data_IF_082001743520
#
_entry.id   IF_082001743520
#
_cell.length_a   1.000
_cell.length_b   1.000
_cell.length_c   1.000
_cell.angle_alpha   90.00
_cell.angle_beta   90.00
_cell.angle_gamma   90.00
#
_symmetry.space_group_name_H-M   'P 1'
#
loop_
_entity.id
_entity.type
_entity.pdbx_description
1 polymer ?
#
# COMPACT_ATOMS: atom_id res chain seq x y z
N UNK A 1 -1.90 18.98 27.27
CA UNK A 1 -0.16 18.36 27.77
C UNK A 1 -0.38 17.38 26.84
N UNK A 2 0.46 17.07 26.00
CA UNK A 2 0.90 16.58 25.20
C UNK A 2 1.83 15.14 25.67
N UNK A 3 1.36 14.35 25.60
CA UNK A 3 2.27 12.90 26.44
C UNK A 3 3.18 12.56 25.08
N UNK A 4 3.85 13.20 24.24
CA UNK A 4 5.15 12.47 23.45
C UNK A 4 5.99 11.75 24.02
N UNK A 5 5.86 10.41 24.32
CA UNK A 5 6.89 9.37 24.73
C UNK A 5 7.54 9.47 23.76
N UNK A 6 8.84 9.62 23.58
CA UNK A 6 9.87 9.28 22.18
C UNK A 6 9.46 7.74 21.97
N UNK A 7 9.39 7.42 20.84
CA UNK A 7 9.35 5.75 20.19
C UNK A 7 11.32 5.20 20.99
N UNK A 8 10.76 4.37 21.46
CA UNK A 8 11.84 3.73 22.28
C UNK A 8 12.94 3.27 21.27
N UNK A 9 14.28 3.46 20.61
CA UNK A 9 14.84 2.94 19.69
C UNK A 9 14.55 1.41 19.76
N UNK A 10 13.64 0.58 19.05
CA UNK A 10 13.83 -0.86 18.74
C UNK A 10 14.61 -1.33 18.10
N UNK A 11 15.86 -1.76 18.76
CA UNK A 11 16.78 -2.32 18.17
C UNK A 11 16.64 -3.49 17.38
N UNK A 12 16.90 -3.33 15.69
CA UNK A 12 15.95 -4.29 14.84
C UNK A 12 16.85 -5.20 14.98
N UNK A 13 15.91 -6.30 15.74
CA UNK A 13 16.43 -7.65 16.32
C UNK A 13 15.69 -8.36 14.77
N UNK A 14 17.59 -8.78 13.90
CA UNK A 14 17.71 -9.36 12.93
C UNK A 14 17.35 -10.64 13.16
N UNK A 15 16.54 -11.50 13.29
CA UNK A 15 16.65 -13.20 12.60
C UNK A 15 17.39 -14.03 12.02
N UNK A 16 17.89 -13.74 11.27
CA UNK A 16 18.63 -14.20 9.94
C UNK A 16 20.45 -13.92 10.07
N UNK A 17 20.70 -14.28 11.82
CA UNK A 17 21.90 -14.37 11.71
C UNK A 17 22.89 -13.22 12.03
N UNK A 18 24.26 -12.83 12.30
CA UNK A 18 25.07 -11.75 12.72
C UNK A 18 25.70 -11.15 11.38
N UNK A 19 25.63 -11.77 10.03
CA UNK A 19 26.18 -11.72 8.70
C UNK A 19 24.82 -10.91 7.97
N UNK A 20 23.73 -10.83 8.26
CA UNK A 20 22.63 -10.04 7.67
C UNK A 20 23.07 -8.79 7.71
N UNK A 21 22.91 -8.52 6.57
CA UNK A 21 23.10 -6.85 6.63
C UNK A 21 21.72 -6.30 6.92
N UNK A 22 21.34 -4.98 7.56
CA UNK A 22 20.73 -4.50 7.82
C UNK A 22 20.20 -3.70 7.08
N UNK A 23 21.41 -2.58 6.18
CA UNK A 23 21.33 -1.81 5.26
C UNK A 23 22.14 -1.89 4.22
N UNK A 24 21.31 -0.91 3.27
CA UNK A 24 22.16 -1.04 1.97
C UNK A 24 23.93 -0.67 1.47
N UNK A 25 24.77 -0.95 0.76
CA UNK A 25 25.83 -0.86 0.96
C UNK A 25 26.15 0.49 0.63
N UNK A 26 27.27 1.79 1.00
CA UNK A 26 27.22 2.76 0.60
C UNK A 26 27.64 3.04 -0.61
N UNK A 27 27.19 4.26 -0.87
CA UNK A 27 27.16 4.63 -2.60
C UNK A 27 28.45 4.75 -2.78
N UNK A 28 28.85 4.63 -3.80
CA UNK A 28 30.08 4.45 -4.53
C UNK A 28 30.95 6.13 -5.35
N UNK A 29 30.25 7.02 -5.16
CA UNK A 29 29.63 8.68 -5.59
C UNK A 29 29.10 9.27 -4.83
N UNK A 30 29.34 10.71 -4.75
CA UNK A 30 28.59 11.60 -4.38
C UNK A 30 27.32 11.22 -4.64
N UNK A 31 26.50 11.81 -4.13
CA UNK A 31 24.71 11.85 -4.44
C UNK A 31 24.16 12.90 -4.01
N UNK A 32 23.25 13.63 -4.38
CA UNK A 32 22.10 14.91 -3.95
C UNK A 32 20.92 13.83 -4.17
N UNK A 33 19.85 14.31 -3.14
CA UNK A 33 18.46 13.73 -3.13
C UNK A 33 17.87 14.87 -3.87
N UNK A 34 17.15 14.04 -4.67
CA UNK A 34 16.75 15.17 -5.76
C UNK A 34 15.02 15.02 -5.82
N UNK A 35 13.96 14.47 -5.24
CA UNK A 35 13.03 13.88 -5.11
C UNK A 35 12.89 12.77 -4.03
N UNK A 36 11.41 12.87 -3.81
CA UNK A 36 10.75 12.09 -1.96
C UNK A 36 9.75 11.34 -2.13
N UNK A 37 9.45 10.05 -2.50
CA UNK A 37 8.14 9.59 -2.59
C UNK A 37 7.94 9.06 -1.11
N UNK A 38 6.54 9.45 -0.86
CA UNK A 38 6.28 8.42 0.07
C UNK A 38 4.84 8.27 0.41
N UNK A 39 4.66 6.22 0.73
CA UNK A 39 3.66 5.83 0.68
C UNK A 39 3.06 5.16 1.60
N UNK A 40 2.47 5.30 2.08
CA UNK A 40 1.67 4.79 3.61
C UNK A 40 0.64 4.40 3.46
N UNK A 41 0.49 2.73 4.02
CA UNK A 41 -0.25 2.13 3.75
C UNK A 41 -1.85 1.90 5.06
N UNK A 42 -2.68 1.93 5.56
CA UNK A 42 -3.37 1.48 6.54
C UNK A 42 -4.19 0.18 6.26
N UNK A 43 -4.24 -0.64 7.18
CA UNK A 43 -5.74 -1.55 6.83
C UNK A 43 -6.58 -1.41 8.10
N UNK A 44 -7.73 -1.50 7.81
CA UNK A 44 -8.64 -1.79 9.22
C UNK A 44 -9.78 -2.54 9.33
N UNK A 45 -10.34 -2.62 10.55
CA UNK A 45 -11.06 -3.85 10.42
C UNK A 45 -12.39 -2.99 10.69
N UNK A 46 -13.60 -3.28 9.71
CA UNK A 46 -14.86 -2.27 10.57
C UNK A 46 -15.87 -3.18 11.36
N UNK A 47 -16.19 -2.23 12.23
CA UNK A 47 -17.18 -3.04 12.63
C UNK A 47 -18.37 -4.10 12.55
N UNK A 48 -18.68 -3.57 10.71
CA UNK A 48 -19.60 -3.91 9.70
C UNK A 48 -19.06 -5.12 8.99
N UNK A 49 -18.18 -6.13 9.79
CA UNK A 49 -17.41 -7.02 9.04
C UNK A 49 -16.39 -7.48 8.06
N UNK A 50 -16.56 -5.52 6.93
CA UNK A 50 -16.11 -5.13 6.00
C UNK A 50 -14.16 -4.84 6.36
N UNK A 51 -13.47 -4.57 5.40
CA UNK A 51 -12.47 -4.42 5.66
C UNK A 51 -12.06 -2.78 4.78
N UNK A 52 -11.27 -1.59 5.30
CA UNK A 52 -11.35 -0.30 5.05
C UNK A 52 -9.55 -0.55 4.36
N UNK A 53 -9.14 -1.01 3.52
CA UNK A 53 -7.66 -0.48 2.87
C UNK A 53 -7.25 0.97 2.52
N UNK A 54 -6.84 1.95 3.23
CA UNK A 54 -6.49 3.05 2.59
C UNK A 54 -4.87 3.02 2.00
N UNK A 55 -4.83 4.41 1.02
CA UNK A 55 -3.39 4.36 1.01
C UNK A 55 -3.18 6.19 0.99
N UNK A 56 -1.75 6.47 1.16
CA UNK A 56 -1.65 8.48 0.56
C UNK A 56 -0.52 7.75 0.12
N UNK A 57 -0.30 8.55 -1.12
CA UNK A 57 0.87 9.25 -1.68
C UNK A 57 1.37 10.59 -1.65
N UNK A 58 2.79 11.06 -1.35
CA UNK A 58 3.21 11.66 -1.50
C UNK A 58 4.87 12.52 -2.41
N UNK A 59 4.74 13.54 -3.07
CA UNK A 59 5.70 13.78 -4.08
C UNK A 59 6.04 14.70 -3.69
N UNK A 60 7.54 14.98 -3.43
CA UNK A 60 8.39 16.51 -3.10
C UNK A 60 9.45 16.44 -3.76
N UNK A 61 9.89 17.49 -4.13
CA UNK A 61 11.44 18.16 -4.84
C UNK A 61 12.31 18.89 -3.81
N UNK A 62 13.66 18.56 -3.73
CA UNK A 62 14.41 18.95 -3.01
C UNK A 62 14.41 20.73 -3.81
N UNK A 63 14.26 20.92 -4.78
CA UNK A 63 14.49 22.16 -5.42
C UNK A 63 12.91 22.95 -5.97
N UNK A 64 13.12 24.52 -5.57
CA UNK A 64 11.57 25.02 -6.32
C UNK A 64 11.82 25.23 -7.31
N UNK A 65 10.33 24.71 -8.10
CA UNK A 65 9.98 24.77 -9.78
C UNK A 65 9.18 26.12 -9.88
N UNK A 66 8.77 26.38 -11.26
CA UNK A 66 7.75 27.19 -11.99
C UNK A 66 6.36 26.06 -11.95
N UNK A 67 5.17 26.37 -12.00
CA UNK A 67 4.00 25.70 -12.29
C UNK A 67 3.09 26.55 -12.82
N UNK A 68 2.49 25.85 -13.87
CA UNK A 68 1.58 26.96 -14.82
C UNK A 68 0.44 27.59 -13.77
N UNK A 69 -0.14 26.92 -12.93
CA UNK A 69 -1.16 27.49 -12.17
C UNK A 69 -1.33 27.47 -10.34
N UNK A 70 0.21 27.01 -9.97
CA UNK A 70 0.49 27.32 -8.31
C UNK A 70 1.38 28.00 -8.25
N UNK A 71 1.79 29.03 -9.34
CA UNK A 71 3.14 29.49 -8.78
C UNK A 71 4.33 29.05 -8.98
N UNK A 72 5.32 29.26 -7.89
CA UNK A 72 6.51 28.37 -7.41
C UNK A 72 5.99 27.14 -6.37
N UNK A 73 6.22 26.38 -6.51
CA UNK A 73 6.26 25.08 -5.63
C UNK A 73 7.29 25.06 -5.25
N UNK A 74 7.47 24.93 -3.54
CA UNK A 74 9.03 25.03 -2.87
C UNK A 74 9.01 23.35 -2.09
N UNK A 75 10.47 23.56 -1.75
CA UNK A 75 10.65 22.28 -1.24
C UNK A 75 9.42 21.15 -0.45
N UNK A 76 8.77 22.12 0.38
CA UNK A 76 7.63 22.06 1.55
C UNK A 76 6.57 21.78 1.14
N UNK A 77 6.20 22.06 0.15
CA UNK A 77 4.89 21.68 -0.96
C UNK A 77 5.02 20.52 -2.05
N UNK A 78 4.07 19.55 -1.89
CA UNK A 78 3.89 18.34 -2.57
C UNK A 78 3.31 18.84 -3.99
N UNK A 79 4.24 17.99 -4.91
CA UNK A 79 4.01 17.90 -6.47
C UNK A 79 2.83 16.93 -6.50
N UNK A 80 2.51 16.12 -5.84
CA UNK A 80 1.63 15.21 -5.91
C UNK A 80 0.96 14.88 -4.21
N UNK A 81 -0.40 14.76 -3.82
CA UNK A 81 -0.55 13.87 -3.00
C UNK A 81 -1.97 14.10 -3.29
N UNK A 82 -1.97 12.40 -2.59
CA UNK A 82 -3.34 11.68 -3.20
C UNK A 82 -3.35 10.43 -2.35
N UNK A 83 -4.86 10.40 -1.86
CA UNK A 83 -5.52 9.26 -0.96
C UNK A 83 -6.53 8.13 -1.45
N UNK A 84 -6.65 7.39 -1.36
CA UNK A 84 -7.53 6.00 -1.78
C UNK A 84 -8.20 5.68 -0.80
N UNK A 85 -8.98 5.07 -0.46
CA UNK A 85 -10.07 4.01 0.14
C UNK A 85 -10.50 2.75 -0.34
N UNK A 86 -10.45 1.76 -0.54
CA UNK A 86 -10.97 0.49 -0.74
C UNK A 86 -11.44 0.36 0.56
N UNK A 87 -13.05 -0.72 -0.05
CA UNK A 87 -13.59 -1.53 1.33
C UNK A 87 -13.83 -2.72 0.48
N UNK A 88 -13.71 -3.59 1.07
CA UNK A 88 -13.41 -5.03 0.55
C UNK A 88 -14.03 -6.10 1.86
N UNK A 89 -14.87 -7.19 0.72
CA UNK A 89 -15.19 -8.15 2.01
C UNK A 89 -13.98 -9.35 2.75
N UNK A 90 -14.36 -10.33 3.30
CA UNK A 90 -13.27 -11.08 3.77
C UNK A 90 -12.94 -11.78 1.90
N UNK A 91 -13.68 -12.11 1.29
CA UNK A 91 -13.45 -12.42 -0.07
C UNK A 91 -12.36 -11.76 -1.32
N UNK A 92 -12.35 -10.53 -0.33
CA UNK A 92 -12.02 -9.67 -0.99
C UNK A 92 -12.24 -8.54 -2.63
N UNK A 93 -13.79 -8.90 -2.29
CA UNK A 93 -14.43 -8.24 -3.37
C UNK A 93 -14.38 -6.62 -3.02
N UNK A 94 -14.28 -5.51 -3.81
CA UNK A 94 -14.52 -4.25 -3.58
C UNK A 94 -15.98 -3.91 -3.63
N UNK A 95 -16.56 -3.94 -2.52
CA UNK A 95 -17.95 -2.80 -2.41
C UNK A 95 -17.85 -1.15 -2.22
N UNK A 96 -16.96 -0.61 -2.28
CA UNK A 96 -16.83 0.80 -2.11
C UNK A 96 -15.47 1.30 -2.38
N UNK A 97 -14.80 1.89 -3.14
CA UNK A 97 -13.91 2.64 -3.99
C UNK A 97 -14.04 4.11 -3.58
N UNK A 98 -12.86 4.89 -2.99
CA UNK A 98 -12.63 6.52 -3.26
C UNK A 98 -11.42 6.83 -3.35
N UNK A 99 -11.84 8.02 -4.39
CA UNK A 99 -10.01 8.25 -4.39
C UNK A 99 -9.84 9.89 -4.44
N UNK A 100 -9.07 11.07 -3.77
CA UNK A 100 -9.15 11.72 -3.56
C UNK A 100 -7.64 12.47 -4.02
N UNK A 101 -7.70 13.21 -4.88
CA UNK A 101 -6.17 14.27 -5.25
C UNK A 101 -6.22 15.68 -4.85
N UNK A 102 -5.39 15.39 -3.85
CA UNK A 102 -5.48 16.86 -2.87
C UNK A 102 -4.60 17.91 -3.15
N UNK A 103 -3.70 17.47 -4.05
CA UNK A 103 -2.63 18.17 -4.93
C UNK A 103 -2.25 17.30 -6.14
N UNK A 104 -1.86 18.09 -7.07
CA UNK A 104 -2.06 17.27 -8.55
C UNK A 104 -0.89 18.30 -9.34
N UNK A 105 -0.08 18.11 -10.63
CA UNK A 105 0.82 19.10 -11.13
C UNK A 105 -0.25 19.79 -12.75
N UNK A 106 -1.27 19.18 -12.54
CA UNK A 106 -2.42 19.91 -13.50
C UNK A 106 -3.76 20.16 -12.99
N UNK A 107 -4.57 20.94 -13.25
CA UNK A 107 -5.78 21.06 -12.94
C UNK A 107 -6.87 19.84 -13.20
N UNK A 108 -6.64 19.61 -14.25
CA UNK A 108 -7.42 18.27 -14.62
C UNK A 108 -7.17 17.12 -13.91
N UNK A 109 -5.95 17.02 -13.11
CA UNK A 109 -5.49 15.80 -12.03
C UNK A 109 -6.86 15.42 -11.25
N UNK A 110 -7.69 15.97 -10.56
CA UNK A 110 -9.12 15.32 -9.65
C UNK A 110 -9.67 14.67 -10.59
N UNK A 111 -9.94 14.71 -11.99
CA UNK A 111 -11.03 13.94 -12.88
C UNK A 111 -11.13 12.45 -13.05
N UNK A 112 -9.85 11.89 -12.79
CA UNK A 112 -9.17 10.64 -12.42
C UNK A 112 -9.72 10.48 -11.16
N UNK A 113 -10.13 10.90 -9.82
CA UNK A 113 -10.53 10.43 -9.01
C UNK A 113 -12.16 9.74 -9.63
N UNK A 114 -13.02 10.49 -10.23
CA UNK A 114 -14.37 9.81 -10.91
C UNK A 114 -14.36 8.73 -11.77
N UNK A 115 -13.24 8.00 -12.13
CA UNK A 115 -12.89 6.37 -12.23
C UNK A 115 -12.70 5.43 -11.37
N UNK A 116 -12.93 6.11 -10.56
CA UNK A 116 -12.37 5.05 -9.09
C UNK A 116 -13.47 4.06 -8.82
N UNK A 117 -14.67 4.14 -9.29
CA UNK A 117 -15.93 3.32 -8.87
C UNK A 117 -15.71 2.19 -9.65
N UNK A 118 -15.17 2.30 -10.69
CA UNK A 118 -14.91 1.11 -11.98
C UNK A 118 -14.15 0.15 -10.94
N UNK A 119 -13.93 0.15 -9.77
CA UNK A 119 -13.27 -1.01 -8.91
C UNK A 119 -14.34 -2.09 -8.50
N UNK A 120 -15.32 -1.24 -8.23
CA UNK A 120 -16.29 -2.19 -7.27
C UNK A 120 -17.23 -3.30 -7.96
N UNK A 121 -17.25 -4.50 -7.21
CA UNK A 121 -17.38 -5.38 -7.90
C UNK A 121 -16.07 -6.02 -8.16
N UNK A 122 -14.63 -5.80 -7.94
CA UNK A 122 -13.53 -6.78 -8.70
C UNK A 122 -13.30 -7.21 -7.15
N UNK A 123 -12.74 -8.56 -7.84
CA UNK A 123 -12.00 -9.45 -6.99
C UNK A 123 -9.98 -9.21 -6.62
N UNK A 124 -9.40 -8.41 -5.52
CA UNK A 124 -8.47 -8.80 -5.74
C UNK A 124 -7.63 -9.81 -5.46
N UNK A 125 -6.63 -10.26 -6.40
CA UNK A 125 -6.30 -11.77 -6.40
C UNK A 125 -5.72 -11.96 -7.83
N UNK A 126 -5.53 -13.05 -8.16
CA UNK A 126 -5.06 -13.41 -9.80
C UNK A 126 -5.05 -12.39 -10.51
N UNK A 127 -3.97 -12.03 -11.20
CA UNK A 127 -3.70 -10.48 -12.39
C UNK A 127 -4.53 -9.02 -12.35
N UNK A 128 -4.95 -8.48 -10.46
CA UNK A 128 -4.92 -7.98 -10.49
C UNK A 128 -4.42 -6.94 -11.05
N UNK A 129 -3.04 -6.15 -11.57
CA UNK A 129 -2.95 -5.00 -11.91
C UNK A 129 -3.09 -5.23 -13.13
N UNK A 130 -3.56 -6.07 -13.94
CA UNK A 130 -3.72 -5.98 -15.09
C UNK A 130 -5.54 -5.79 -15.47
N UNK A 131 -6.51 -5.80 -14.35
CA UNK A 131 -7.68 -5.68 -14.38
C UNK A 131 -7.79 -4.33 -14.07
N UNK A 132 -6.89 -3.72 -12.68
CA UNK A 132 -7.27 -1.87 -12.40
C UNK A 132 -6.52 -1.30 -13.83
N UNK A 133 -5.59 -1.60 -14.82
CA UNK A 133 -5.02 -0.91 -15.68
C UNK A 133 -6.29 -1.15 -17.00
N UNK A 134 -6.56 -2.23 -17.07
CA UNK A 134 -7.99 -2.20 -17.63
C UNK A 134 -8.98 -1.15 -17.86
N UNK A 135 -9.31 -1.24 -16.22
CA UNK A 135 -10.30 -0.25 -15.87
C UNK A 135 -10.23 1.40 -15.76
N UNK A 136 -9.24 1.53 -14.86
CA UNK A 136 -9.03 2.43 -14.36
C UNK A 136 -7.33 3.34 -14.80
N UNK A 137 -6.95 2.85 -15.67
CA UNK A 137 -5.24 2.95 -16.46
C UNK A 137 -5.74 4.17 -17.56
N UNK A 138 -4.25 3.89 -18.35
CA UNK A 138 -3.89 4.70 -19.48
C UNK A 138 -4.89 6.17 -19.21
N UNK A 139 -5.06 6.87 -20.06
CA UNK A 139 -5.56 8.15 -20.61
C UNK A 139 -6.96 8.51 -19.87
N UNK A 140 -7.56 6.98 -19.03
CA UNK A 140 -9.02 7.68 -18.09
C UNK A 140 -8.59 7.80 -17.09
N UNK A 141 -7.63 7.28 -15.92
CA UNK A 141 -7.02 7.43 -15.29
C UNK A 141 -5.73 8.40 -14.83
N UNK A 142 -5.45 8.14 -13.41
CA UNK A 142 -3.87 8.16 -12.99
C UNK A 142 -3.25 7.82 -12.50
N UNK A 143 -1.96 7.84 -13.15
CA UNK A 143 -0.89 6.74 -13.04
C UNK A 143 -0.46 6.42 -11.55
N UNK A 144 -0.48 7.76 -10.85
CA UNK A 144 0.15 7.62 -9.19
C UNK A 144 -1.41 7.17 -8.66
N UNK A 145 -2.25 7.16 -8.45
CA UNK A 145 -3.74 6.24 -8.20
C UNK A 145 -3.52 5.34 -8.37
N UNK A 146 -2.87 4.46 -9.85
CA UNK A 146 -2.77 3.66 -10.03
C UNK A 146 -1.92 2.64 -9.56
N UNK A 147 -0.95 3.58 -9.54
CA UNK A 147 0.49 3.08 -8.64
C UNK A 147 -0.23 2.25 -7.05
N UNK A 148 -0.41 2.98 -6.46
CA UNK A 148 -1.23 3.07 -4.84
C UNK A 148 -2.30 1.21 -4.93
N UNK A 149 -2.71 0.40 -6.41
CA UNK A 149 -3.27 -0.34 -5.85
C UNK A 149 -2.60 -1.77 -6.10
N UNK A 150 -1.24 -1.67 -6.10
CA UNK A 150 -0.47 -2.58 -5.88
C UNK A 150 -0.31 -2.53 -4.34
N UNK A 151 0.71 -1.72 -3.84
CA UNK A 151 0.56 -2.01 -2.41
C UNK A 151 -0.96 -1.91 -1.83
N UNK A 152 -1.86 -1.74 -1.88
CA UNK A 152 -3.22 -2.12 -1.74
C UNK A 152 -3.61 -3.30 -1.50
N UNK A 153 -3.18 -3.95 -2.70
CA UNK A 153 -3.67 -5.47 -2.51
C UNK A 153 -2.97 -6.34 -1.54
N UNK A 154 -1.45 -5.89 -1.89
CA UNK A 154 -1.04 -6.66 -0.71
C UNK A 154 -1.21 -6.62 0.42
N UNK A 155 -1.41 -5.11 0.80
CA UNK A 155 -1.57 -5.00 2.17
C UNK A 155 -3.37 -5.02 3.00
N UNK A 156 -4.34 -5.18 1.39
CA UNK A 156 -5.76 -5.87 1.96
C UNK A 156 -5.42 -7.57 2.28
N UNK A 157 -4.50 -8.41 1.91
CA UNK A 157 -4.07 -9.64 2.38
C UNK A 157 -3.73 -9.60 3.67
N UNK A 158 -3.03 -9.01 4.06
CA UNK A 158 -2.19 -8.87 5.27
C UNK A 158 -2.97 -8.24 6.57
N UNK A 159 -4.13 -7.83 6.19
CA UNK A 159 -4.90 -7.49 6.71
C UNK A 159 -5.59 -8.18 7.07
N UNK A 160 -6.21 -9.08 6.20
CA UNK A 160 -7.48 -10.06 6.32
C UNK A 160 -6.53 -11.06 6.92
N UNK A 161 -5.48 -11.68 6.55
CA UNK A 161 -4.86 -12.70 7.09
C UNK A 161 -4.34 -12.48 8.68
N UNK A 162 -3.97 -11.38 8.80
CA UNK A 162 -3.44 -10.86 10.26
C UNK A 162 -5.16 -11.29 11.31
N UNK A 163 -6.01 -10.37 10.85
CA UNK A 163 -7.34 -10.39 11.44
C UNK A 163 -7.74 -12.24 12.12
N UNK A 164 -7.71 -12.54 10.88
CA UNK A 164 -8.12 -14.53 10.88
C UNK A 164 -7.13 -14.88 11.89
N UNK A 165 -5.29 -14.68 11.91
CA UNK A 165 -4.63 -15.36 12.63
C UNK A 165 -5.49 -14.99 14.02
N UNK A 166 -5.79 -13.94 14.42
CA UNK A 166 -5.87 -13.24 15.89
C UNK A 166 -7.44 -13.87 16.36
N UNK A 167 -8.65 -14.12 15.32
CA UNK A 167 -9.23 -14.57 15.80
C UNK A 167 -9.23 -16.26 16.00
N UNK A 168 -8.42 -17.25 15.23
CA UNK A 168 -8.09 -18.56 15.54
C UNK A 168 -7.21 -18.72 17.02
N UNK A 169 -5.90 -17.79 17.25
CA UNK A 169 -5.14 -17.53 18.45
C UNK A 169 -7.07 -17.33 19.47
N UNK A 170 -7.64 -17.01 19.50
CA UNK A 170 -8.75 -16.64 20.57
C UNK A 170 -9.61 -17.85 20.64
N UNK A 171 -10.00 -18.49 19.70
CA UNK A 171 -10.73 -19.93 19.41
C UNK A 171 -9.46 -20.92 19.35
N UNK A 172 -9.05 -21.39 20.89
CA UNK A 172 -8.14 -22.65 21.23
C UNK A 172 -8.38 -24.02 20.26
N UNK A 173 -9.53 -24.04 19.58
CA UNK A 173 -9.23 -25.41 18.58
C UNK A 173 -8.87 -25.59 17.40
N UNK A 174 -7.54 -25.23 16.90
CA UNK A 174 -6.81 -25.92 15.59
C UNK A 174 -6.30 -26.48 15.39
N UNK A 175 -6.31 -27.65 14.56
CA UNK A 175 -5.25 -28.64 13.85
C UNK A 175 -3.90 -28.40 13.00
N UNK A 176 -2.64 -28.49 13.11
CA UNK A 176 -1.74 -28.49 12.67
C UNK A 176 -2.21 -28.75 10.85
N UNK A 177 -2.98 -29.47 10.82
CA UNK A 177 -3.59 -29.81 8.98
C UNK A 177 -4.06 -28.86 8.32
N UNK A 178 -5.06 -27.95 9.43
CA UNK A 178 -5.73 -26.58 9.06
C UNK A 178 -4.61 -25.49 9.01
N UNK A 179 -3.63 -25.66 9.70
CA UNK A 179 -2.63 -24.85 9.25
C UNK A 179 -2.01 -24.85 8.15
N UNK A 180 -1.30 -25.91 7.39
CA UNK A 180 -1.14 -26.29 6.17
C UNK A 180 -1.98 -25.95 5.09
N UNK A 181 -3.49 -26.52 5.20
CA UNK A 181 -4.39 -26.34 4.02
C UNK A 181 -4.77 -24.95 3.75
N UNK A 182 -4.58 -24.18 4.70
CA UNK A 182 -4.81 -22.43 4.42
C UNK A 182 -3.48 -21.71 3.72
N UNK A 183 -2.51 -21.94 3.72
CA UNK A 183 -1.27 -21.31 2.88
C UNK A 183 -1.24 -21.82 1.48
N UNK A 184 -2.24 -22.82 0.94
CA UNK A 184 -2.53 -23.36 -0.16
C UNK A 184 -2.92 -22.26 -1.41
N UNK A 185 -3.70 -21.00 -1.32
CA UNK A 185 -2.99 -19.93 -2.05
C UNK A 185 -2.02 -18.88 -2.27
N UNK A 186 -1.12 -19.26 -1.01
CA UNK A 186 0.50 -18.51 -1.35
C UNK A 186 1.20 -19.14 -2.01
N UNK A 187 0.82 -20.37 -2.27
CA UNK A 187 1.98 -21.50 -2.87
C UNK A 187 2.55 -21.45 -3.72
N UNK A 188 4.14 -20.89 -3.71
CA UNK A 188 5.36 -20.28 -4.96
C UNK A 188 4.46 -18.77 -5.11
N UNK A 189 4.18 -18.31 -4.10
CA UNK A 189 3.97 -16.83 -4.21
C UNK A 189 5.09 -15.87 -4.03
N UNK A 190 5.88 -16.79 -2.92
CA UNK A 190 6.98 -16.04 -3.03
C UNK A 190 8.47 -16.76 -2.53
N UNK A 191 9.46 -16.82 -2.25
CA UNK A 191 10.32 -17.39 -1.40
C UNK A 191 10.19 -18.26 -0.19
N UNK A 192 9.60 -17.38 0.52
CA UNK A 192 9.15 -17.72 2.21
C UNK A 192 7.55 -18.91 1.91
N UNK A 193 7.14 -19.10 0.77
CA UNK A 193 6.12 -20.02 0.50
C UNK A 193 6.33 -20.79 -0.79
N UNK A 194 7.60 -20.89 -1.19
CA UNK A 194 8.24 -21.87 -2.15
C UNK A 194 8.20 -22.81 -1.82
N UNK A 195 7.94 -24.19 -2.83
CA UNK A 195 8.09 -25.62 -2.35
C UNK A 195 9.54 -26.33 -1.85
N UNK A 196 10.21 -25.76 -2.55
CA UNK A 196 11.99 -26.09 -2.13
C UNK A 196 12.75 -24.18 -1.93
N UNK A 197 12.25 -23.84 -0.98
CA UNK A 197 13.10 -22.31 -0.82
C UNK A 197 14.68 -23.30 -0.27
N UNK A 198 15.14 -22.74 -1.54
CA UNK A 198 16.78 -23.11 -1.58
C UNK A 198 17.99 -22.66 -0.41
#
# INVERSE_FOLDING_TARGET
MSNDKPHANLAIHTPYGPNHSTELSSPTVERELAHRRQITLNGFVRSDGLFDIEAKLTDHKTYSFPSDFRGVVTPDLPVHHMIVRVTITNERIITAAEAITITGPYLVCPKANEVFDELVGMQIGPGWRRKVQAAIGGRHGCTHITELLGPVATTAYQTLYGQEARERRQNTEFSDAEKQSERGHLRNSCVGYADNPG
#
